data_IF_208557668170
#
_entry.id   IF_208557668170
#
_cell.length_a   1.000
_cell.length_b   1.000
_cell.length_c   1.000
_cell.angle_alpha   90.00
_cell.angle_beta   90.00
_cell.angle_gamma   90.00
#
_symmetry.space_group_name_H-M   'P 1'
#
loop_
_entity.id
_entity.type
_entity.pdbx_description
1 polymer ?
#
# COMPACT_ATOMS: atom_id res chain seq x y z
N UNK A 1 -0.71 -6.52 6.23
CA UNK A 1 -1.59 -4.96 6.91
C UNK A 1 -2.98 -4.81 5.81
N UNK A 2 -3.83 -4.87 6.51
CA UNK A 2 -5.37 -5.23 6.28
C UNK A 2 -6.22 -3.88 6.89
N UNK A 3 -7.04 -3.26 5.51
CA UNK A 3 -7.91 -1.63 6.10
C UNK A 3 -9.32 -2.19 5.09
N UNK A 4 -10.25 -2.06 5.85
CA UNK A 4 -11.32 -2.80 5.45
C UNK A 4 -12.65 -1.66 5.91
N UNK A 5 -13.62 -1.37 4.79
CA UNK A 5 -14.70 -0.55 5.19
C UNK A 5 -15.94 -1.38 4.39
N UNK A 6 -16.70 -1.33 5.51
CA UNK A 6 -18.01 -1.98 5.19
C UNK A 6 -19.08 -0.93 5.52
N UNK A 7 -19.59 -0.66 3.91
CA UNK A 7 -20.76 0.00 3.73
C UNK A 7 -21.47 -0.71 2.85
N UNK A 8 -23.12 -0.39 3.37
CA UNK A 8 -24.35 -0.95 2.97
C UNK A 8 -24.79 -0.51 1.48
N UNK A 9 -24.41 0.93 1.46
CA UNK A 9 -24.94 1.55 0.01
C UNK A 9 -23.79 1.93 -0.75
N UNK A 10 -22.74 0.55 -0.54
CA UNK A 10 -21.37 1.08 -1.48
C UNK A 10 -21.01 2.61 -1.89
N UNK A 11 -21.15 3.68 -1.04
CA UNK A 11 -21.04 4.97 -1.86
C UNK A 11 -19.45 5.52 -1.14
N UNK A 12 -18.77 4.32 -0.33
CA UNK A 12 -17.36 4.79 0.36
C UNK A 12 -16.28 3.99 -0.09
N UNK A 13 -15.32 5.14 -0.96
CA UNK A 13 -14.32 3.91 -1.17
C UNK A 13 -12.97 4.31 -0.45
N UNK A 14 -11.61 4.19 -0.59
CA UNK A 14 -10.80 4.59 0.27
C UNK A 14 -9.28 4.19 -0.60
N UNK A 15 -8.38 5.46 -0.25
CA UNK A 15 -7.04 5.36 -0.51
C UNK A 15 -5.82 5.36 0.69
N UNK A 16 -4.51 4.70 0.97
CA UNK A 16 -3.93 4.66 1.76
C UNK A 16 -2.82 5.74 1.16
N UNK A 17 -2.05 6.90 2.10
CA UNK A 17 -2.04 7.92 1.56
C UNK A 17 -0.63 7.77 1.96
N UNK A 18 0.48 7.84 3.40
CA UNK A 18 1.58 7.85 3.90
C UNK A 18 1.06 6.85 4.99
N UNK A 19 2.21 5.79 4.95
CA UNK A 19 2.83 5.25 5.77
C UNK A 19 4.33 4.93 6.29
N UNK A 20 4.10 5.22 7.55
CA UNK A 20 5.43 5.78 8.17
C UNK A 20 5.72 4.22 9.40
N UNK A 21 7.30 3.60 9.87
CA UNK A 21 7.45 2.81 10.51
C UNK A 21 8.28 3.30 11.63
N UNK A 22 7.90 3.12 12.59
CA UNK A 22 9.19 3.99 14.07
C UNK A 22 9.14 2.39 15.12
N UNK A 23 10.43 3.15 16.46
CA UNK A 23 10.51 1.87 16.83
C UNK A 23 10.07 2.75 18.52
N UNK A 24 9.65 3.60 18.84
CA UNK A 24 8.92 5.23 19.00
C UNK A 24 10.31 5.62 19.82
N UNK A 25 11.92 5.23 19.74
CA UNK A 25 12.87 5.80 20.01
C UNK A 25 13.73 6.69 18.78
N UNK A 26 13.92 6.23 17.85
CA UNK A 26 14.29 6.50 16.70
C UNK A 26 12.82 7.81 15.77
N UNK A 27 13.70 8.29 14.59
CA UNK A 27 12.87 8.95 13.59
C UNK A 27 12.15 8.39 13.00
N UNK A 28 11.09 8.37 12.24
CA UNK A 28 9.93 7.01 11.46
C UNK A 28 10.77 7.16 10.01
N UNK A 29 11.12 6.18 9.97
CA UNK A 29 11.44 5.35 8.52
C UNK A 29 9.39 5.54 7.60
N UNK A 30 9.93 6.19 6.41
CA UNK A 30 8.85 6.49 5.51
C UNK A 30 8.64 5.37 4.55
N UNK A 31 7.60 4.76 4.41
CA UNK A 31 7.33 3.60 3.65
C UNK A 31 6.76 4.11 2.35
N UNK A 32 5.81 5.02 2.67
CA UNK A 32 5.38 5.63 1.27
C UNK A 32 5.08 6.97 1.82
N UNK A 33 5.32 7.70 0.21
CA UNK A 33 4.93 9.38 0.08
C UNK A 33 3.61 9.71 0.57
N UNK A 34 3.55 10.69 0.62
CA UNK A 34 2.23 11.14 0.73
C UNK A 34 0.73 11.14 0.15
N UNK A 35 1.02 10.11 -0.99
CA UNK A 35 0.57 9.99 -2.08
C UNK A 35 0.09 8.39 -2.36
N UNK A 36 0.74 7.43 -1.37
CA UNK A 36 0.84 5.87 -1.24
C UNK A 36 1.56 5.20 -2.21
N UNK A 37 2.71 5.68 -3.09
CA UNK A 37 4.08 5.59 -3.85
C UNK A 37 4.82 4.64 -2.78
N UNK A 38 5.07 3.49 -2.74
CA UNK A 38 6.07 2.65 -2.28
C UNK A 38 7.15 3.23 -2.01
N UNK A 39 8.37 3.37 -1.06
CA UNK A 39 9.48 4.14 -0.79
C UNK A 39 10.43 2.90 -0.27
N UNK A 40 9.93 1.58 0.51
CA UNK A 40 10.65 1.03 0.79
C UNK A 40 10.42 -0.35 0.58
N UNK A 41 10.34 -0.74 -0.70
CA UNK A 41 9.82 -2.63 -1.21
C UNK A 41 10.16 -3.73 -0.16
N UNK A 42 11.26 -3.25 0.09
CA UNK A 42 11.68 -4.53 1.09
C UNK A 42 10.91 -4.66 2.23
N UNK A 43 10.55 -3.46 2.66
CA UNK A 43 9.66 -3.80 3.85
C UNK A 43 7.81 -3.82 4.00
N UNK A 44 7.66 -3.17 2.79
CA UNK A 44 6.05 -2.94 2.26
C UNK A 44 5.81 -2.82 0.92
N UNK A 45 4.99 -3.83 0.69
CA UNK A 45 4.70 -4.17 -0.99
C UNK A 45 3.26 -3.17 -0.90
N UNK A 46 3.08 -2.44 -2.31
CA UNK A 46 2.12 -1.60 -2.79
C UNK A 46 0.78 -1.82 -1.89
N UNK A 47 -0.16 -0.88 -2.11
CA UNK A 47 -1.63 -1.24 -1.57
C UNK A 47 -2.38 -1.80 -2.61
N UNK A 48 -3.08 -2.92 -1.93
CA UNK A 48 -3.62 -3.53 -3.29
C UNK A 48 -5.19 -3.25 -2.66
N UNK A 49 -5.89 -2.87 -3.41
CA UNK A 49 -7.77 -2.67 -3.55
C UNK A 49 -8.47 -3.69 -3.86
N UNK A 50 -9.52 -4.02 -3.35
CA UNK A 50 -10.35 -4.98 -3.54
C UNK A 50 -11.60 -4.26 -3.59
N UNK A 51 -12.95 -4.38 -4.49
CA UNK A 51 -13.93 -3.92 -4.49
C UNK A 51 -14.82 -5.25 -3.85
N UNK A 52 -16.27 -5.14 -3.42
CA UNK A 52 -17.07 -6.43 -2.79
C UNK A 52 -16.33 -7.37 -2.43
N UNK A 53 -15.40 -7.77 -1.02
CA UNK A 53 -14.64 -9.05 -0.70
C UNK A 53 -15.83 -10.06 -0.07
N UNK A 54 -16.19 -10.55 -1.06
CA UNK A 54 -17.16 -11.73 -0.58
C UNK A 54 -18.76 -11.72 0.24
N UNK A 55 -18.63 -10.10 0.15
CA UNK A 55 -20.05 -9.35 0.67
C UNK A 55 -19.77 -9.28 2.45
N UNK A 56 -18.28 -9.39 2.64
CA UNK A 56 -17.92 -8.94 4.02
C UNK A 56 -17.64 -7.34 4.53
N UNK A 57 -17.04 -7.27 2.76
CA UNK A 57 -16.78 -5.74 3.07
C UNK A 57 -16.64 -5.46 1.79
N UNK A 58 -17.25 -3.86 1.78
CA UNK A 58 -17.48 -3.35 0.55
C UNK A 58 -15.86 -2.83 -0.22
N UNK A 59 -15.19 -2.27 0.20
CA UNK A 59 -13.76 -1.93 0.00
C UNK A 59 -12.83 -2.39 1.03
N UNK A 60 -12.11 -3.06 0.38
CA UNK A 60 -10.61 -3.81 1.27
C UNK A 60 -9.34 -3.30 0.59
N UNK A 61 -8.33 -2.76 1.47
CA UNK A 61 -6.95 -1.79 1.24
C UNK A 61 -6.28 -3.35 1.95
N UNK A 62 -5.09 -3.43 1.19
CA UNK A 62 -4.18 -4.79 2.21
C UNK A 62 -2.65 -4.40 1.18
N UNK A 63 -1.88 -4.77 2.07
CA UNK A 63 -0.42 -4.46 1.92
C UNK A 63 0.85 -5.91 2.58
N UNK A 64 1.37 -6.54 2.00
CA UNK A 64 2.31 -7.77 2.73
C UNK A 64 3.31 -6.57 3.06
N UNK A 65 3.75 -6.75 4.57
CA UNK A 65 5.16 -6.30 4.90
C UNK A 65 5.67 -7.87 5.61
N UNK A 66 7.18 -7.15 4.58
CA UNK A 66 8.27 -8.07 5.22
C UNK A 66 9.07 -7.86 6.79
N UNK A 67 8.66 -9.09 7.59
CA UNK A 67 9.53 -8.73 9.18
C UNK A 67 10.85 -8.06 9.01
N UNK A 68 10.67 -6.94 9.39
CA UNK A 68 12.16 -6.31 9.98
C UNK A 68 12.31 -5.86 11.13
N UNK A 69 13.50 -5.17 11.62
CA UNK A 69 13.57 -4.95 13.00
C UNK A 69 14.61 -3.69 13.06
N UNK A 70 14.61 -2.88 13.71
CA UNK A 70 15.65 -2.12 14.32
C UNK A 70 16.41 -2.65 15.02
N UNK A 71 17.95 -1.56 15.19
CA UNK A 71 18.83 -2.59 15.74
C UNK A 71 18.49 -2.32 17.42
N UNK A 72 17.67 -1.64 17.81
CA UNK A 72 17.83 -1.54 19.15
C UNK A 72 16.46 -1.79 19.90
N UNK A 73 15.43 -2.35 19.12
CA UNK A 73 14.26 -2.46 19.62
C UNK A 73 13.81 -3.55 18.87
N UNK A 74 12.67 -4.84 18.94
CA UNK A 74 12.22 -5.74 18.60
C UNK A 74 10.91 -5.30 18.03
N UNK A 75 10.08 -3.93 18.12
CA UNK A 75 8.84 -3.40 18.47
C UNK A 75 8.73 -2.58 17.29
N UNK A 76 7.70 -3.12 16.13
CA UNK A 76 7.68 -1.82 15.38
C UNK A 76 6.63 -1.96 15.02
N UNK A 77 5.91 -0.19 14.48
CA UNK A 77 4.98 0.27 14.39
C UNK A 77 5.13 0.77 13.54
N UNK A 78 3.68 0.57 12.61
CA UNK A 78 3.45 1.11 11.48
C UNK A 78 1.81 1.54 11.66
N UNK A 79 2.51 2.86 11.32
CA UNK A 79 1.30 4.10 11.17
C UNK A 79 0.62 4.75 10.01
N UNK A 80 -0.53 4.44 9.17
CA UNK A 80 -0.86 5.08 8.20
C UNK A 80 -1.79 5.41 8.05
N UNK A 81 -2.22 7.06 7.03
CA UNK A 81 -2.77 7.78 6.66
C UNK A 81 -3.87 7.18 5.63
N UNK A 82 -5.44 7.07 5.98
CA UNK A 82 -6.23 6.62 4.59
C UNK A 82 -7.10 7.63 4.64
N UNK A 83 -7.25 8.03 3.32
CA UNK A 83 -8.54 9.16 2.80
C UNK A 83 -9.55 8.30 2.57
N UNK A 84 -10.75 8.59 3.28
CA UNK A 84 -11.90 8.02 2.20
C UNK A 84 -13.09 9.13 1.40
N UNK A 85 -13.16 8.55 0.44
CA UNK A 85 -13.92 9.41 -0.71
C UNK A 85 -15.42 8.85 -0.51
N UNK A 86 -15.78 9.68 -0.88
CA UNK A 86 -17.45 9.11 -1.75
C UNK A 86 -17.39 9.25 -3.18
N UNK A 87 -18.26 8.39 -3.50
CA UNK A 87 -18.09 7.72 -4.98
C UNK A 87 -16.72 7.39 -5.74
N UNK A 88 -15.64 7.25 -5.34
CA UNK A 88 -14.29 6.95 -4.88
C UNK A 88 -13.18 7.67 -4.98
N UNK A 89 -11.93 7.74 -4.49
CA UNK A 89 -10.82 8.43 -4.81
C UNK A 89 -10.42 8.69 -5.92
N UNK A 90 -9.53 9.93 -6.37
CA UNK A 90 -9.01 10.11 -7.35
C UNK A 90 -7.86 8.77 -7.67
N UNK A 91 -8.17 8.41 -9.07
CA UNK A 91 -7.00 7.17 -9.26
C UNK A 91 -6.03 8.18 -9.46
N UNK A 92 -4.44 7.68 -9.55
CA UNK A 92 -3.83 8.53 -10.11
C UNK A 92 -2.84 7.43 -10.57
N UNK A 93 -3.08 7.45 -11.96
CA UNK A 93 -1.98 6.87 -13.26
C UNK A 93 -0.45 6.82 -12.18
N UNK A 94 0.36 5.47 -12.07
CA UNK A 94 1.09 5.05 -11.82
C UNK A 94 2.19 5.75 -13.10
N UNK A 95 2.65 6.69 -12.98
CA UNK A 95 4.04 6.20 -13.58
C UNK A 95 4.53 4.66 -12.98
N UNK A 96 4.21 3.84 -13.50
CA UNK A 96 4.87 2.36 -13.55
C UNK A 96 6.50 3.09 -13.95
N UNK A 97 7.13 3.35 -13.13
CA UNK A 97 8.83 3.25 -13.71
C UNK A 97 8.81 1.71 -14.40
N UNK A 98 9.22 2.22 -15.86
CA UNK A 98 9.42 1.50 -16.61
C UNK A 98 10.75 1.20 -16.30
N UNK A 99 11.38 -0.28 -16.53
CA UNK A 99 12.66 -0.33 -16.42
C UNK A 99 13.30 0.42 -17.05
N UNK A 100 14.42 0.68 -17.60
CA UNK A 100 15.08 1.68 -18.44
C UNK A 100 15.50 0.84 -19.63
N UNK A 101 14.80 1.27 -20.69
CA UNK A 101 14.67 0.39 -22.09
C UNK A 101 16.36 -0.33 -22.52
N UNK A 102 16.27 -1.30 -21.97
CA UNK A 102 17.47 -2.45 -22.64
C UNK A 102 17.50 -3.55 -22.19
N UNK A 103 16.52 -4.42 -21.96
CA UNK A 103 16.67 -6.03 -22.45
C UNK A 103 15.46 -6.76 -23.24
N UNK A 104 16.13 -6.49 -24.32
CA UNK A 104 15.24 -7.37 -25.30
C UNK A 104 14.47 -8.93 -25.15
N UNK A 105 13.44 -9.57 -25.51
CA UNK A 105 13.10 -10.40 -26.51
C UNK A 105 13.67 -11.46 -26.28
N UNK A 106 13.14 -12.59 -25.46
CA UNK A 106 13.04 -14.06 -25.62
C UNK A 106 11.85 -14.24 -25.90
N UNK A 107 12.07 -14.81 -27.48
CA UNK A 107 10.40 -15.58 -28.31
C UNK A 107 10.29 -16.55 -27.38
N UNK A 108 8.93 -16.79 -27.58
CA UNK A 108 8.40 -18.11 -26.70
C UNK A 108 8.12 -19.18 -28.38
N UNK A 109 9.22 -19.49 -28.85
CA UNK A 109 9.39 -21.04 -29.41
C UNK A 109 9.59 -22.54 -28.44
N UNK A 110 8.34 -22.90 -27.41
CA UNK A 110 7.99 -24.34 -27.96
C UNK A 110 6.80 -24.83 -27.71
#
# INVERSE_FOLDING_TARGET
MVIAINDRDKQFDMRVKSCVAHDGLRGPIQLTDDRGCVLRPKMLTAFMKVRDFSGRASVVAFSHFYAFKFPDTIEVQIQCVVEICRHGCPERLSRTREPPDGAGTYSSHQ
#
